data_IF_207260221875
#
_entry.id   IF_207260221875
#
_cell.length_a   1.000
_cell.length_b   1.000
_cell.length_c   1.000
_cell.angle_alpha   90.00
_cell.angle_beta   90.00
_cell.angle_gamma   90.00
#
_symmetry.space_group_name_H-M   'P 1'
#
loop_
_entity.id
_entity.type
_entity.pdbx_description
1 polymer ?
#
# COMPACT_ATOMS: atom_id res chain seq x y z
N UNK A 1 30.23 -19.36 5.98
CA UNK A 1 29.85 -20.23 6.74
C UNK A 1 28.66 -21.09 6.37
N UNK A 2 27.49 -20.37 5.74
CA UNK A 2 26.37 -21.73 5.08
C UNK A 2 26.73 -22.41 4.33
N UNK A 3 27.72 -22.10 3.16
CA UNK A 3 28.23 -23.59 2.19
C UNK A 3 28.79 -24.64 3.48
N UNK A 4 29.29 -24.45 3.40
CA UNK A 4 30.18 -25.21 4.87
C UNK A 4 29.37 -25.95 6.41
N UNK A 5 28.38 -25.32 6.47
CA UNK A 5 27.57 -25.93 7.58
C UNK A 5 26.56 -26.71 7.07
N UNK A 6 25.74 -26.23 5.98
CA UNK A 6 24.51 -26.35 5.63
C UNK A 6 24.94 -27.50 4.37
N UNK A 7 25.69 -28.17 3.65
CA UNK A 7 26.44 -28.45 3.06
C UNK A 7 25.35 -28.23 1.43
N UNK A 8 24.64 -27.39 1.23
CA UNK A 8 24.04 -26.60 0.46
C UNK A 8 25.07 -26.31 -1.33
N UNK A 9 25.03 -26.73 -2.25
CA UNK A 9 25.43 -27.22 -3.32
C UNK A 9 24.79 -26.57 -4.40
N UNK A 10 24.79 -25.67 -5.12
CA UNK A 10 24.22 -25.85 -6.00
C UNK A 10 25.42 -25.61 -7.56
N UNK A 11 24.79 -26.29 -8.52
CA UNK A 11 25.67 -26.45 -9.76
C UNK A 11 26.00 -25.06 -10.18
N UNK A 12 26.98 -24.54 -10.67
CA UNK A 12 27.14 -22.91 -11.46
C UNK A 12 27.21 -21.79 -10.87
N UNK A 13 27.05 -21.38 -9.34
CA UNK A 13 27.26 -20.94 -8.57
C UNK A 13 28.72 -20.62 -8.10
N UNK A 14 29.76 -21.79 -7.82
CA UNK A 14 31.10 -21.73 -7.89
C UNK A 14 31.78 -20.66 -9.47
N UNK A 15 31.28 -20.80 -10.56
CA UNK A 15 31.64 -20.01 -11.83
C UNK A 15 31.09 -18.49 -11.83
N UNK A 16 30.38 -18.15 -10.76
CA UNK A 16 30.13 -16.83 -10.62
C UNK A 16 31.41 -15.86 -10.09
N UNK A 17 31.26 -14.82 -10.55
CA UNK A 17 32.45 -13.56 -9.99
C UNK A 17 31.71 -13.33 -8.34
N UNK A 18 32.72 -13.36 -7.24
CA UNK A 18 32.40 -13.12 -5.96
C UNK A 18 32.98 -14.05 -5.25
N UNK A 19 32.20 -13.76 -4.11
CA UNK A 19 31.82 -14.31 -3.02
C UNK A 19 31.06 -15.70 -3.04
N UNK A 20 31.38 -17.51 -3.07
CA UNK A 20 30.28 -18.39 -3.06
C UNK A 20 29.54 -18.08 -2.31
N UNK A 21 29.88 -17.52 -1.12
CA UNK A 21 28.83 -17.84 0.19
C UNK A 21 27.87 -16.90 0.01
N UNK A 22 28.04 -15.71 -0.54
CA UNK A 22 26.90 -14.39 -1.06
C UNK A 22 26.39 -14.75 -2.36
N UNK A 23 27.17 -15.06 -3.08
CA UNK A 23 26.32 -15.95 -4.41
C UNK A 23 25.01 -17.10 -3.78
N UNK A 24 25.53 -17.95 -3.04
CA UNK A 24 24.53 -18.68 -2.60
C UNK A 24 23.11 -18.19 -1.69
N UNK A 25 23.47 -17.58 -0.88
CA UNK A 25 22.71 -16.37 -0.19
C UNK A 25 21.88 -15.81 -1.10
N UNK A 26 22.23 -15.04 -2.07
CA UNK A 26 21.43 -14.42 -2.65
C UNK A 26 20.61 -15.07 -3.91
N UNK A 27 20.94 -16.30 -4.35
CA UNK A 27 20.14 -17.35 -4.45
C UNK A 27 19.22 -17.76 -3.77
N UNK A 28 19.79 -18.27 -2.72
CA UNK A 28 18.38 -18.33 -1.80
C UNK A 28 17.40 -17.36 -1.41
N UNK A 29 17.76 -16.56 -1.36
CA UNK A 29 16.62 -14.96 -1.04
C UNK A 29 15.63 -15.07 -2.30
N UNK A 30 16.48 -15.20 -3.71
CA UNK A 30 15.48 -14.96 -4.56
C UNK A 30 14.78 -15.80 -4.91
N UNK A 31 15.13 -17.12 -4.82
CA UNK A 31 14.18 -18.49 -4.59
C UNK A 31 13.35 -18.81 -3.48
N UNK A 32 13.72 -18.22 -2.27
CA UNK A 32 12.23 -17.83 -1.47
C UNK A 32 11.46 -16.71 -1.75
N UNK A 33 12.00 -15.85 -1.98
CA UNK A 33 10.72 -15.13 -2.82
C UNK A 33 10.18 -15.21 -4.38
N UNK A 34 10.85 -16.03 -5.02
CA UNK A 34 9.72 -16.43 -6.03
C UNK A 34 8.87 -17.34 -5.41
N UNK A 35 8.86 -17.90 -4.58
CA UNK A 35 8.10 -19.28 -3.99
C UNK A 35 7.24 -18.57 -2.89
N UNK A 36 7.65 -17.43 -2.24
CA UNK A 36 6.27 -16.12 -1.64
C UNK A 36 5.22 -16.19 -2.54
N UNK A 37 6.04 -15.41 -3.76
CA UNK A 37 5.09 -15.05 -5.10
C UNK A 37 4.41 -15.86 -5.45
N UNK A 38 4.88 -17.27 -6.10
CA UNK A 38 3.99 -18.38 -6.21
C UNK A 38 2.84 -19.05 -5.49
N UNK A 39 3.04 -18.88 -3.99
CA UNK A 39 2.35 -19.22 -3.26
C UNK A 39 1.31 -18.19 -2.95
N UNK A 40 1.01 -17.30 -3.50
CA UNK A 40 0.42 -15.68 -3.32
C UNK A 40 0.67 -15.41 -1.30
N UNK A 41 1.90 -15.77 -1.27
CA UNK A 41 2.27 -15.22 0.42
C UNK A 41 1.38 -16.43 1.34
N UNK A 42 0.17 -17.28 1.05
CA UNK A 42 0.22 -18.43 1.93
C UNK A 42 1.05 -19.04 2.59
N UNK A 43 1.11 -19.58 3.80
CA UNK A 43 1.66 -20.66 4.54
C UNK A 43 3.27 -19.93 5.13
N UNK A 44 4.08 -19.57 4.49
CA UNK A 44 5.08 -18.93 4.50
C UNK A 44 5.44 -17.37 4.63
N UNK A 45 5.79 -16.80 5.92
CA UNK A 45 5.86 -16.34 6.37
C UNK A 45 7.45 -15.84 6.53
N UNK A 46 8.57 -14.03 6.48
CA UNK A 46 9.46 -14.15 7.04
C UNK A 46 9.51 -13.00 7.80
N UNK A 47 10.41 -13.28 8.70
CA UNK A 47 10.73 -12.44 10.12
C UNK A 47 10.79 -11.47 9.83
N UNK A 48 10.77 -10.11 9.63
CA UNK A 48 11.08 -8.70 9.23
C UNK A 48 12.80 -8.56 9.97
N UNK A 49 12.83 -8.99 11.24
CA UNK A 49 14.11 -8.38 12.04
C UNK A 49 15.26 -9.56 11.90
N UNK A 50 15.35 -10.91 11.63
CA UNK A 50 15.91 -11.87 11.04
C UNK A 50 16.30 -12.75 10.08
N UNK A 51 15.66 -12.29 9.36
CA UNK A 51 16.16 -12.77 7.65
C UNK A 51 14.96 -13.82 7.74
N UNK A 52 14.71 -14.93 8.98
CA UNK A 52 14.38 -16.01 9.00
C UNK A 52 12.72 -16.20 8.34
N UNK A 53 12.68 -17.80 7.38
CA UNK A 53 11.59 -17.67 6.91
C UNK A 53 10.78 -18.93 7.65
N UNK A 54 9.83 -19.17 8.01
CA UNK A 54 8.74 -20.11 8.77
C UNK A 54 7.86 -20.19 8.15
N UNK A 55 7.12 -21.53 8.35
CA UNK A 55 5.85 -22.17 8.07
C UNK A 55 4.88 -21.16 8.87
N UNK A 56 3.46 -20.80 8.44
CA UNK A 56 2.60 -19.62 8.74
C UNK A 56 1.30 -20.59 8.63
N UNK A 57 0.68 -21.67 9.50
CA UNK A 57 -0.26 -22.56 8.44
C UNK A 57 -1.06 -21.52 9.67
N UNK A 58 -1.55 -20.30 10.45
CA UNK A 58 -2.90 -19.52 10.40
C UNK A 58 -2.91 -18.63 9.40
N UNK A 59 -1.98 -18.05 8.16
CA UNK A 59 -2.03 -17.41 7.31
C UNK A 59 -2.34 -18.25 6.14
N UNK A 60 -3.34 -18.22 6.22
CA UNK A 60 -4.60 -19.37 4.95
C UNK A 60 -4.92 -18.07 4.12
N UNK A 61 -4.90 -16.50 4.62
CA UNK A 61 -5.18 -15.85 3.84
C UNK A 61 -4.12 -14.67 3.87
N UNK A 62 -3.29 -14.64 3.12
CA UNK A 62 -2.77 -13.41 2.57
C UNK A 62 -3.25 -12.29 2.22
N UNK A 63 -3.13 -11.54 3.33
CA UNK A 63 -4.15 -9.96 3.20
C UNK A 63 -3.24 -9.34 2.95
N UNK A 64 -1.95 -9.18 3.09
CA UNK A 64 -1.22 -8.17 2.59
C UNK A 64 -0.83 -8.37 0.57
N UNK A 65 -0.76 -9.46 0.33
CA UNK A 65 -0.84 -9.83 -0.86
C UNK A 65 -1.98 -9.38 -1.50
N UNK A 66 -3.36 -9.58 -1.07
CA UNK A 66 -4.54 -9.21 -1.92
C UNK A 66 -4.13 -7.58 -1.57
N UNK A 67 -4.33 -7.02 -0.75
CA UNK A 67 -4.13 -5.87 -1.02
C UNK A 67 -2.78 -5.18 -2.05
N UNK A 68 -1.98 -5.66 -1.84
CA UNK A 68 -0.41 -5.21 -2.85
C UNK A 68 -1.62 -5.27 -4.53
N UNK A 69 -1.64 -6.66 -4.47
CA UNK A 69 -2.38 -6.84 -6.20
C UNK A 69 -3.97 -6.16 -6.38
N UNK A 70 -4.70 -5.86 -5.13
CA UNK A 70 -5.77 -4.75 -5.52
C UNK A 70 -5.02 -3.59 -5.89
N UNK A 71 -3.76 -3.07 -5.11
CA UNK A 71 -3.33 -1.65 -5.40
C UNK A 71 -2.81 -1.72 -6.83
N UNK A 72 -2.13 -2.53 -7.20
CA UNK A 72 -1.39 -2.79 -8.61
C UNK A 72 -2.75 -2.48 -9.61
N UNK A 73 -3.50 -3.08 -9.35
CA UNK A 73 -5.07 -2.52 -10.10
C UNK A 73 -5.61 -1.98 -10.13
N UNK A 74 -5.40 -0.33 -9.07
CA UNK A 74 -6.45 0.60 -8.86
C UNK A 74 -5.15 1.53 -10.18
N UNK A 75 -6.25 2.14 -11.46
CA UNK A 75 -5.65 3.18 -12.13
C UNK A 75 -5.36 4.27 -10.99
N UNK A 76 -4.77 5.75 -11.93
CA UNK A 76 -4.63 6.90 -10.44
C UNK A 76 -6.00 7.64 -10.53
N UNK A 77 -6.36 7.75 -11.68
CA UNK A 77 -8.55 8.16 -11.37
C UNK A 77 -8.88 7.51 -10.20
N UNK A 78 -8.78 6.23 -10.02
CA UNK A 78 -9.16 5.71 -8.93
C UNK A 78 -8.88 5.86 -7.30
N UNK A 79 -7.31 6.22 -7.18
CA UNK A 79 -7.06 6.67 -6.53
C UNK A 79 -7.35 8.49 -6.24
N UNK A 80 -7.10 8.92 -6.74
CA UNK A 80 -7.61 10.38 -6.77
C UNK A 80 -8.97 10.34 -6.25
N UNK A 81 -10.07 9.70 -6.94
CA UNK A 81 -11.66 9.67 -6.09
C UNK A 81 -11.50 9.21 -4.89
N UNK A 82 -10.65 8.03 -4.58
CA UNK A 82 -10.09 7.37 -2.90
C UNK A 82 -10.24 8.49 -2.23
N UNK A 83 -8.89 9.18 -2.83
CA UNK A 83 -8.39 10.57 -1.98
C UNK A 83 -8.99 11.76 -1.71
N UNK A 84 -10.84 11.99 -2.56
CA UNK A 84 -11.00 13.05 -2.70
C UNK A 84 -12.44 12.75 -1.34
N UNK A 85 -12.60 11.40 -1.59
CA UNK A 85 -13.74 10.67 -0.47
C UNK A 85 -13.23 10.40 1.00
N UNK A 86 -11.63 10.26 0.96
CA UNK A 86 -11.23 10.71 2.13
C UNK A 86 -11.39 11.35 3.05
N UNK A 87 -10.79 12.60 2.23
CA UNK A 87 -11.37 14.10 2.41
C UNK A 87 -12.60 14.91 3.27
N UNK A 88 -13.43 14.26 2.10
CA UNK A 88 -14.93 14.49 2.35
C UNK A 88 -15.09 14.00 3.67
N UNK A 89 -14.87 12.51 3.84
CA UNK A 89 -15.19 11.81 4.93
C UNK A 89 -14.57 12.87 6.92
N UNK A 90 -13.21 13.09 6.27
CA UNK A 90 -13.01 13.78 7.54
C UNK A 90 -12.89 15.03 7.30
N UNK A 91 -13.84 15.90 6.35
CA UNK A 91 -14.68 17.26 6.87
C UNK A 91 -16.19 17.11 6.98
N UNK A 92 -16.50 16.03 7.52
CA UNK A 92 -17.71 15.77 7.79
C UNK A 92 -18.50 16.24 7.11
N UNK A 93 -18.11 16.19 5.86
CA UNK A 93 -19.55 16.87 5.13
C UNK A 93 -20.22 15.80 4.07
N UNK A 94 -20.62 15.14 5.23
CA UNK A 94 -22.00 14.00 4.79
C UNK A 94 -23.36 14.07 4.88
N UNK A 95 -23.88 14.14 3.87
CA UNK A 95 -25.31 14.28 3.55
C UNK A 95 -26.22 14.84 3.74
N UNK A 96 -25.56 16.75 3.53
CA UNK A 96 -26.34 17.77 2.99
C UNK A 96 -25.72 18.29 2.40
N UNK A 97 -26.43 18.11 0.76
CA UNK A 97 -25.49 18.55 -0.47
C UNK A 97 -26.75 19.58 -0.84
N UNK A 98 -27.16 21.14 0.11
CA UNK A 98 -27.73 22.28 -0.48
C UNK A 98 -27.80 22.36 -1.87
N UNK A 99 -27.03 21.71 -2.66
CA UNK A 99 -27.32 21.30 -3.94
C UNK A 99 -27.08 20.01 -4.56
N UNK A 100 -28.21 19.42 -4.71
CA UNK A 100 -28.30 17.86 -5.24
C UNK A 100 -27.36 18.28 -6.76
N UNK A 101 -26.15 17.17 -6.82
CA UNK A 101 -25.69 17.27 -8.10
C UNK A 101 -24.21 17.82 -8.03
N UNK A 102 -24.15 18.61 -7.22
CA UNK A 102 -22.64 19.11 -6.62
C UNK A 102 -22.05 18.85 -5.71
N UNK A 103 -21.33 18.91 -5.23
CA UNK A 103 -20.29 18.87 -4.26
C UNK A 103 -19.68 20.35 -3.31
N UNK A 104 -21.07 21.06 -2.96
CA UNK A 104 -20.56 21.88 -1.72
C UNK A 104 -21.96 21.96 -0.79
N UNK A 105 -20.88 22.39 0.33
CA UNK A 105 -21.31 22.27 1.60
C UNK A 105 -21.23 23.77 2.76
N UNK A 106 -22.13 23.94 3.54
CA UNK A 106 -21.81 25.52 3.54
C UNK A 106 -21.30 24.82 5.23
N UNK A 107 -20.16 25.95 5.41
CA UNK A 107 -19.14 25.51 6.12
C UNK A 107 -18.43 26.43 7.15
N UNK A 108 -18.46 26.73 8.38
CA UNK A 108 -17.88 27.91 9.48
C UNK A 108 -16.55 27.69 9.17
N UNK A 109 -16.23 29.48 8.74
CA UNK A 109 -14.87 29.79 8.74
C UNK A 109 -14.54 30.31 9.48
N UNK A 110 -13.40 30.40 9.69
CA UNK A 110 -12.62 31.78 10.91
C UNK A 110 -12.34 32.95 10.32
N UNK A 111 -12.89 34.02 10.70
CA UNK A 111 -12.01 35.06 10.52
C UNK A 111 -11.12 35.70 11.07
N UNK A 112 -9.96 35.44 11.03
CA UNK A 112 -8.26 35.15 12.10
C UNK A 112 -8.58 36.64 12.46
N UNK A 113 -8.51 37.22 11.77
CA UNK A 113 -8.27 38.96 11.54
C UNK A 113 -9.52 39.38 12.99
N UNK A 114 -10.38 38.97 12.84
CA UNK A 114 -11.83 39.15 13.73
C UNK A 114 -11.78 38.62 14.82
N UNK A 115 -11.42 36.92 14.80
CA UNK A 115 -11.52 35.64 15.74
C UNK A 115 -12.97 35.87 16.14
N UNK A 116 -13.80 35.96 14.43
CA UNK A 116 -15.35 35.28 15.12
C UNK A 116 -15.17 34.36 13.26
N UNK A 117 -16.37 33.55 14.00
CA UNK A 117 -16.79 32.58 13.02
C UNK A 117 -18.08 32.96 11.91
N UNK A 118 -17.56 33.06 10.23
CA UNK A 118 -18.31 33.24 9.75
C UNK A 118 -18.60 32.26 8.75
N UNK A 119 -20.29 32.04 8.18
CA UNK A 119 -20.40 31.37 7.18
C UNK A 119 -20.01 31.48 5.89
N UNK A 120 -19.62 29.98 5.38
CA UNK A 120 -18.97 30.53 4.00
C UNK A 120 -19.41 28.74 3.19
N UNK A 121 -18.90 29.26 2.21
CA UNK A 121 -18.84 27.29 1.32
C UNK A 121 -17.53 26.92 1.22
N UNK A 122 -17.72 25.15 1.24
CA UNK A 122 -16.64 24.41 0.90
C UNK A 122 -17.06 24.04 -0.65
N UNK A 123 -16.19 23.96 -1.55
CA UNK A 123 -16.30 23.64 -2.63
C UNK A 123 -15.29 21.95 -2.88
N UNK A 124 -15.61 21.15 -3.24
CA UNK A 124 -14.90 20.12 -4.23
C UNK A 124 -15.36 19.81 -5.37
N UNK A 125 -14.08 19.36 -6.35
CA UNK A 125 -14.06 19.39 -7.82
C UNK A 125 -13.53 20.72 -8.62
N UNK A 126 -13.19 20.31 -10.08
CA UNK A 126 -12.79 20.97 -11.04
C UNK A 126 -13.60 22.19 -10.78
N UNK A 127 -12.63 23.47 -11.17
CA UNK A 127 -13.70 24.79 -11.15
C UNK A 127 -14.84 24.69 -12.51
N UNK A 128 -14.60 23.54 -13.51
CA UNK A 128 -15.61 23.17 -14.54
C UNK A 128 -16.90 22.80 -13.41
N UNK A 129 -16.54 22.11 -12.77
CA UNK A 129 -18.14 21.01 -12.20
C UNK A 129 -18.72 22.20 -11.33
N UNK A 130 -18.63 23.69 -11.31
CA UNK A 130 -19.12 24.38 -10.22
C UNK A 130 -20.48 24.73 -11.19
N UNK A 131 -21.73 24.81 -10.62
CA UNK A 131 -22.82 25.82 -11.51
C UNK A 131 -22.36 26.93 -11.30
N UNK A 132 -22.37 27.60 -12.74
CA UNK A 132 -22.13 29.16 -13.02
C UNK A 132 -23.47 29.82 -12.62
#
# INVERSE_FOLDING_TARGET
>A
ELRDALCLFQPGVEDMPGDPAENLLSMVQTVMREVLKTVNGQFISKAPDTEQYYLDLKKDIDYDAQIEKRAEALSDDALDRAYYSAIKALMECSDDLRYPGFQIWQYQIEWQERRVERMGYLFFGAPNDRPT
#
